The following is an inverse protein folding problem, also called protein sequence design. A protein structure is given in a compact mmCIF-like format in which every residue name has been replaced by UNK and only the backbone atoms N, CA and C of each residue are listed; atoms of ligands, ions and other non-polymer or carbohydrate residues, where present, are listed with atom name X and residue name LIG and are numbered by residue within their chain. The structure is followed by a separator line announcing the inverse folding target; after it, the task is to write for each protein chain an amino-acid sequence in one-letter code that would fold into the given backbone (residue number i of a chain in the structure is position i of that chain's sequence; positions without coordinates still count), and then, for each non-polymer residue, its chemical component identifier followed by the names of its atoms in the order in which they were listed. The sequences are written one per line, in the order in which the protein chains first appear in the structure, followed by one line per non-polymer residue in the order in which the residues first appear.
data_IF_522885648399
#
_entry.id   IF_522885648399
#
_cell.length_a   1.000
_cell.length_b   1.000
_cell.length_c   1.000
_cell.angle_alpha   90.00
_cell.angle_beta   90.00
_cell.angle_gamma   90.00
#
_symmetry.space_group_name_H-M   'P 1'
#
loop_
_entity.id
_entity.type
_entity.pdbx_description
1 polymer ?
#
# COMPACT_ATOMS: atom_id res chain seq x y z
N UNK A 1 -3.25 -7.07 -14.73
CA UNK A 1 -2.92 -7.53 -13.53
C UNK A 1 -4.22 -8.36 -12.59
N UNK A 2 -4.39 -9.66 -12.17
CA UNK A 2 -4.98 -10.22 -10.97
C UNK A 2 -4.53 -10.01 -10.20
N UNK A 3 -5.88 -10.06 -8.65
CA UNK A 3 -5.69 -10.38 -8.00
C UNK A 3 -7.05 -11.31 -7.74
N UNK A 4 -6.37 -12.44 -6.83
CA UNK A 4 -6.84 -13.81 -6.45
C UNK A 4 -7.83 -13.72 -5.29
N UNK A 5 -9.05 -12.76 -5.06
CA UNK A 5 -9.97 -12.45 -3.94
C UNK A 5 -10.12 -13.71 -3.22
N UNK A 6 -10.28 -13.79 -1.93
CA UNK A 6 -11.08 -14.42 -1.08
C UNK A 6 -12.85 -14.21 -1.48
N UNK A 7 -12.86 -15.52 -0.16
CA UNK A 7 -14.34 -15.17 -0.40
C UNK A 7 -15.13 -13.96 0.29
N UNK A 8 -16.45 -13.46 -0.50
CA UNK A 8 -16.64 -12.49 0.03
C UNK A 8 -15.73 -10.74 -0.19
N UNK A 9 -14.72 -11.32 -0.41
CA UNK A 9 -13.68 -10.14 -0.86
C UNK A 9 -14.10 -9.45 -2.32
N UNK A 10 -14.08 -7.58 -1.86
CA UNK A 10 -14.11 -6.71 -2.79
C UNK A 10 -13.48 -6.00 -2.44
N UNK A 11 -13.06 -5.31 -3.89
CA UNK A 11 -12.25 -4.48 -4.11
C UNK A 11 -12.76 -2.75 -3.53
N UNK A 12 -12.47 -2.23 -2.92
CA UNK A 12 -12.77 -0.80 -2.31
C UNK A 12 -12.31 0.26 -3.45
N UNK A 13 -10.61 0.06 -3.23
CA UNK A 13 -10.04 1.57 -3.79
C UNK A 13 -8.52 0.89 -4.49
N UNK A 14 -7.88 1.01 -5.65
CA UNK A 14 -6.89 0.74 -6.50
C UNK A 14 -6.49 1.78 -6.94
N UNK A 15 -5.13 1.57 -6.81
CA UNK A 15 -4.52 3.07 -7.37
C UNK A 15 -3.01 2.26 -8.16
N UNK A 16 -2.07 2.99 -9.07
CA UNK A 16 -1.01 2.81 -9.21
C UNK A 16 -0.31 3.64 -8.19
N UNK A 17 1.02 2.71 -7.90
CA UNK A 17 1.82 3.41 -6.57
C UNK A 17 3.09 2.64 -7.11
N UNK A 18 3.97 3.89 -6.30
CA UNK A 18 5.53 3.29 -6.03
C UNK A 18 5.76 2.86 -4.57
N UNK A 19 6.72 2.15 -4.60
CA UNK A 19 7.12 1.14 -3.03
C UNK A 19 8.83 1.47 -3.07
N UNK A 20 8.90 2.38 -2.05
CA UNK A 20 10.40 2.71 -2.13
C UNK A 20 10.85 1.71 -0.99
N UNK A 21 11.26 0.62 -1.30
CA UNK A 21 12.52 -0.15 -0.88
C UNK A 21 14.12 -0.16 -0.92
N UNK A 22 14.30 0.70 0.25
CA UNK A 22 16.09 0.98 0.51
C UNK A 22 16.33 2.06 -0.86
N UNK A 23 17.28 1.76 -1.64
CA UNK A 23 17.54 2.79 -3.07
C UNK A 23 16.56 2.65 -4.02
N UNK A 24 15.88 1.76 -4.00
CA UNK A 24 14.69 1.27 -5.37
C UNK A 24 13.61 1.83 -4.92
N UNK A 25 12.96 1.63 -6.11
CA UNK A 25 12.03 2.33 -6.51
C UNK A 25 11.24 1.43 -7.06
N UNK A 26 10.03 0.84 -6.85
CA UNK A 26 9.24 -0.61 -7.63
C UNK A 26 8.01 0.02 -7.84
N UNK A 27 7.52 -0.08 -8.97
CA UNK A 27 6.44 0.03 -9.91
C UNK A 27 5.45 -0.44 -9.59
N UNK A 28 4.09 -0.56 -8.72
CA UNK A 28 3.09 -1.41 -8.92
C UNK A 28 1.73 -0.56 -8.49
N UNK A 29 0.80 -1.77 -8.50
CA UNK A 29 -0.39 -1.21 -7.82
C UNK A 29 -1.09 -1.47 -6.07
N UNK A 30 -1.59 -0.67 -5.85
CA UNK A 30 -1.93 -0.67 -4.33
C UNK A 30 -3.51 -0.80 -4.43
N UNK A 31 -3.91 -2.33 -3.68
CA UNK A 31 -5.17 -2.37 -3.85
C UNK A 31 -5.47 -2.69 -2.53
N UNK A 32 -6.57 -2.31 -1.96
CA UNK A 32 -7.59 -2.01 -1.13
C UNK A 32 -8.85 -2.83 -0.97
N UNK A 33 -8.83 -3.92 -0.34
CA UNK A 33 -10.09 -4.38 -0.23
C UNK A 33 -11.02 -4.38 1.11
N UNK A 34 -11.63 -5.31 1.08
CA UNK A 34 -12.75 -5.13 2.52
C UNK A 34 -12.25 -6.21 3.44
N UNK A 35 -11.00 -6.73 2.70
CA UNK A 35 -10.56 -7.62 4.24
C UNK A 35 -9.09 -7.70 4.20
N UNK A 36 -8.15 -6.93 3.70
CA UNK A 36 -6.91 -6.48 3.19
C UNK A 36 -6.73 -5.56 2.19
N UNK A 37 -5.13 -5.50 2.56
CA UNK A 37 -4.18 -4.28 1.52
C UNK A 37 -3.07 -4.93 0.40
N UNK A 38 -2.79 -4.75 -0.64
CA UNK A 38 -2.23 -5.54 -1.27
C UNK A 38 -1.14 -4.84 -2.37
N UNK A 39 0.00 -4.80 -2.48
CA UNK A 39 0.82 -4.12 -3.36
C UNK A 39 1.29 -5.09 -4.42
N UNK A 40 1.02 -5.41 -5.54
CA UNK A 40 1.16 -6.32 -6.93
C UNK A 40 1.74 -5.48 -7.66
N UNK A 41 3.30 -5.61 -8.19
CA UNK A 41 4.26 -5.06 -8.55
C UNK A 41 3.60 -4.97 -10.59
N UNK A 42 3.94 -4.34 -11.12
CA UNK A 42 3.59 -4.09 -12.47
C UNK A 42 4.49 -4.67 -13.25
N UNK A 43 5.60 -4.99 -12.72
CA UNK A 43 7.41 -5.55 -13.48
C UNK A 43 7.35 -6.95 -13.15
N UNK A 44 7.50 -7.27 -14.42
CA UNK A 44 7.01 -8.92 -14.64
C UNK A 44 8.25 -9.56 -13.71
N UNK A 45 9.69 -9.30 -13.53
CA UNK A 45 10.30 -9.90 -12.57
C UNK A 45 10.66 -9.79 -11.58
N UNK A 46 9.77 -9.05 -10.92
CA UNK A 46 9.64 -8.07 -9.34
C UNK A 46 8.40 -8.90 -8.55
N UNK A 47 8.00 -9.87 -8.64
CA UNK A 47 7.45 -10.47 -8.31
C UNK A 47 7.02 -10.88 -6.90
N UNK A 48 8.53 -10.91 -6.11
CA UNK A 48 9.47 -11.34 -4.95
C UNK A 48 8.64 -10.37 -3.85
N UNK A 49 8.53 -8.87 -4.67
CA UNK A 49 8.13 -7.68 -3.96
C UNK A 49 6.42 -7.32 -3.90
N UNK A 50 5.70 -8.14 -4.48
CA UNK A 50 4.08 -8.35 -3.88
C UNK A 50 4.12 -8.29 -2.61
N UNK A 51 3.07 -7.64 -2.07
CA UNK A 51 3.18 -7.49 -0.15
C UNK A 51 1.76 -7.90 -0.21
N UNK A 52 1.10 -8.60 0.70
CA UNK A 52 0.08 -8.60 1.54
C UNK A 52 0.40 -7.81 3.11
N UNK A 53 -0.57 -6.84 3.11
CA UNK A 53 -0.81 -6.10 4.62
C UNK A 53 -2.50 -6.74 5.29
N UNK A 54 -2.29 -7.05 6.30
CA UNK A 54 -3.57 -7.38 7.23
C UNK A 54 -3.62 -6.25 7.95
N UNK A 55 -5.32 -5.88 7.89
CA UNK A 55 -5.39 -4.30 8.71
C UNK A 55 -4.83 -4.57 10.23
N UNK A 56 -4.96 -5.70 10.85
CA UNK A 56 -4.68 -6.28 11.97
C UNK A 56 -2.99 -5.72 12.39
N UNK A 57 -2.43 -5.81 11.14
CA UNK A 57 -0.86 -5.78 11.41
C UNK A 57 -0.31 -4.53 11.52
N UNK A 58 -1.05 -3.48 10.81
CA UNK A 58 -1.11 -2.16 10.97
C UNK A 58 -0.99 -1.43 12.56
N UNK A 59 0.19 -0.70 12.61
CA UNK A 59 0.26 -0.11 14.09
C UNK A 59 -0.02 1.70 13.49
N UNK A 60 0.31 2.21 12.78
CA UNK A 60 0.02 3.17 12.43
C UNK A 60 0.30 3.54 10.88
N UNK A 61 -0.21 4.72 10.18
CA UNK A 61 -0.13 5.70 9.21
C UNK A 61 0.56 7.06 9.37
N UNK A 62 1.51 6.61 8.41
CA UNK A 62 2.30 8.30 8.33
C UNK A 62 2.35 8.68 7.61
N UNK A 63 2.90 9.98 7.32
CA UNK A 63 3.11 10.99 6.19
C UNK A 63 4.45 10.87 5.69
N UNK A 64 4.76 11.06 4.84
CA UNK A 64 6.43 11.57 4.00
C UNK A 64 5.94 12.03 3.22
N UNK A 65 7.13 13.23 3.11
CA UNK A 65 7.42 14.35 1.52
C UNK A 65 7.95 13.10 0.70
N UNK A 66 7.18 13.22 -0.67
CA UNK A 66 7.86 12.55 -1.85
C UNK A 66 8.92 13.36 -2.47
N UNK A 67 8.92 14.20 -2.51
CA UNK A 67 9.47 15.36 -3.15
C UNK A 67 9.17 16.96 -2.28
N UNK A 68 9.78 17.59 -3.09
CA UNK A 68 9.91 19.68 -2.88
C UNK A 68 8.14 19.90 -2.49
N UNK A 69 7.59 19.48 -3.62
CA UNK A 69 6.06 19.90 -3.58
C UNK A 69 5.32 18.75 -3.89
N UNK A 70 5.66 17.42 -3.95
CA UNK A 70 4.93 16.35 -3.39
C UNK A 70 4.67 15.95 -1.70
N UNK A 71 3.22 15.38 -1.64
CA UNK A 71 2.67 15.51 -0.45
C UNK A 71 2.41 13.83 -0.80
N UNK A 72 2.23 12.74 -1.46
CA UNK A 72 2.06 11.51 -1.24
C UNK A 72 2.41 10.64 -0.58
N UNK A 73 3.65 10.70 -0.11
CA UNK A 73 4.39 9.83 0.82
C UNK A 73 3.01 8.81 2.09
N UNK A 74 3.04 8.00 1.76
CA UNK A 74 2.58 6.67 3.14
C UNK A 74 2.84 5.96 3.59
N UNK A 75 3.40 5.69 4.74
CA UNK A 75 4.05 4.40 5.22
C UNK A 75 3.11 4.12 6.37
N UNK A 76 2.99 2.56 6.40
CA UNK A 76 2.62 1.46 6.73
C UNK A 76 3.01 1.06 7.84
N UNK A 77 3.26 2.07 8.90
CA UNK A 77 4.22 1.38 10.03
C UNK A 77 3.42 -0.49 10.22
N UNK A 78 4.30 -1.54 10.21
CA UNK A 78 3.49 -2.55 11.25
C UNK A 78 4.32 -3.11 12.56
N UNK A 79 2.91 -3.64 13.02
CA UNK A 79 3.26 -3.96 14.84
C UNK A 79 4.88 -4.66 14.83
N UNK A 80 5.11 -5.19 13.87
CA UNK A 80 6.65 -5.98 13.98
C UNK A 80 8.02 -4.49 14.16
N UNK A 81 7.32 -3.41 14.08
CA UNK A 81 8.18 -2.30 13.29
C UNK A 81 8.97 -1.97 11.93
N UNK A 82 8.05 -2.81 10.87
CA UNK A 82 8.33 -2.40 9.66
C UNK A 82 7.83 -1.26 9.15
N UNK A 83 8.69 -0.49 8.54
CA UNK A 83 8.12 0.65 7.29
C UNK A 83 7.55 -0.12 5.84
N UNK A 84 6.81 0.38 5.78
CA UNK A 84 6.56 -0.08 4.16
C UNK A 84 5.93 1.16 3.31
N UNK A 85 6.96 1.79 2.40
CA UNK A 85 6.22 3.59 2.23
C UNK A 85 6.27 3.10 0.50
N UNK A 86 5.11 4.11 0.93
CA UNK A 86 4.38 4.26 -0.94
C UNK A 86 4.17 5.78 -1.17
N UNK A 87 4.25 6.16 -2.99
CA UNK A 87 3.99 7.61 -3.29
C UNK A 87 2.62 7.14 -2.99
N UNK A 88 1.57 7.52 -3.08
CA UNK A 88 0.01 7.24 -2.85
C UNK A 88 -0.39 8.51 -3.14
N UNK A 89 -1.11 8.47 -4.53
CA UNK A 89 -2.06 10.00 -5.01
C UNK A 89 -3.39 9.53 -4.17
N UNK A 90 -3.69 10.99 -3.82
CA UNK A 90 -5.12 10.85 -2.66
C UNK A 90 -4.50 10.30 -1.41
N UNK A 91 -3.51 10.09 -0.78
CA UNK A 91 -2.93 9.58 0.36
C UNK A 91 -4.22 9.59 1.88
N UNK A 92 -4.53 11.20 2.18
CA UNK A 92 -5.87 11.20 2.67
C UNK A 92 -7.11 10.22 3.17
N UNK A 93 -7.62 9.72 1.66
CA UNK A 93 -8.45 9.00 1.22
C UNK A 93 -8.06 7.66 1.50
N UNK A 94 -6.96 7.42 0.74
CA UNK A 94 -6.42 5.54 1.62
C UNK A 94 -6.66 5.57 3.03
N UNK A 95 -5.53 6.95 3.67
CA UNK A 95 -5.60 6.63 5.28
C UNK A 95 -6.85 6.40 5.86
N UNK A 96 -8.00 7.28 5.62
CA UNK A 96 -9.66 7.30 5.91
C UNK A 96 -10.18 5.63 6.06
N UNK A 97 -10.00 4.98 4.67
CA UNK A 97 -10.51 4.10 4.52
C UNK A 97 -9.61 3.03 5.15
N UNK A 98 -8.48 2.85 5.37
CA UNK A 98 -7.60 1.95 6.24
C UNK A 98 -8.16 1.96 7.47
N UNK A 99 -8.19 3.24 7.87
CA UNK A 99 -8.60 3.16 9.77
C UNK A 99 -9.59 2.43 9.66
N UNK A 100 -10.58 2.98 8.91
CA UNK A 100 -11.79 2.49 8.88
C UNK A 100 -12.11 0.90 9.22
N UNK A 101 -11.18 0.39 8.91
CA UNK A 101 -10.87 -1.35 8.97
C UNK A 101 -9.89 -1.51 10.13
N UNK A 102 -9.07 -0.76 10.62
CA UNK A 102 -8.42 -1.08 11.97
C UNK A 102 -9.02 -1.03 13.34
#
# INVERSE_FOLDING_TARGET
MVVDLKANEVVRKAADVQHFLNDEVIKGKLILTNQRIYFKTTEDQATDFNLEIMPTDIQELLYFKTGMFSQNGLTFLTKEGKELKFNVKKRDSWSMMINSMC
#
